data_IF_551768966754
#
_entry.id   IF_551768966754
#
_cell.length_a   1.000
_cell.length_b   1.000
_cell.length_c   1.000
_cell.angle_alpha   90.00
_cell.angle_beta   90.00
_cell.angle_gamma   90.00
#
_symmetry.space_group_name_H-M   'P 1'
#
loop_
_entity.id
_entity.type
_entity.pdbx_description
1 polymer ?
#
# COMPACT_ATOMS: atom_id res chain seq x y z
N UNK A 1 -19.14 -5.73 39.01
CA UNK A 1 -18.11 -6.03 38.14
C UNK A 1 -19.05 -5.44 36.43
N UNK A 2 -18.55 -4.30 35.91
CA UNK A 2 -19.34 -3.37 34.96
C UNK A 2 -17.83 -3.50 33.46
N UNK A 3 -17.65 -4.51 32.65
CA UNK A 3 -17.12 -4.45 31.74
C UNK A 3 -17.30 -2.98 30.79
N UNK A 4 -16.41 -1.61 31.01
CA UNK A 4 -16.62 -0.60 29.86
C UNK A 4 -16.09 -0.90 28.50
N UNK A 5 -16.57 -0.84 27.69
CA UNK A 5 -16.84 -0.48 26.29
C UNK A 5 -15.47 0.01 25.68
N UNK A 6 -14.70 -0.26 25.76
CA UNK A 6 -13.80 0.74 24.83
C UNK A 6 -14.08 1.20 23.84
N UNK A 7 -14.55 2.05 23.05
CA UNK A 7 -15.42 3.00 22.09
C UNK A 7 -14.13 3.40 21.06
N UNK A 8 -13.99 2.88 20.17
CA UNK A 8 -12.43 3.21 18.85
C UNK A 8 -12.94 4.54 18.23
N UNK A 9 -11.65 5.41 18.48
CA UNK A 9 -12.55 7.13 17.90
C UNK A 9 -11.76 6.72 16.83
N UNK A 10 -12.46 7.57 16.08
CA UNK A 10 -12.28 7.89 14.92
C UNK A 10 -11.70 8.76 14.62
N UNK A 11 -10.94 8.33 13.76
CA UNK A 11 -9.45 8.86 12.92
C UNK A 11 -9.49 10.13 12.66
N UNK A 12 -10.98 10.51 12.70
CA UNK A 12 -10.75 12.03 12.08
C UNK A 12 -11.09 12.67 13.19
N UNK A 13 -10.57 12.55 14.50
CA UNK A 13 -10.51 13.05 15.18
C UNK A 13 -9.47 13.54 15.82
N UNK A 14 -8.36 12.73 15.13
CA UNK A 14 -7.02 13.18 15.89
C UNK A 14 -6.31 14.04 14.60
N UNK A 15 -6.91 14.33 12.98
CA UNK A 15 -6.80 14.73 12.64
C UNK A 15 -7.23 16.55 13.01
N UNK A 16 -8.54 16.57 13.57
CA UNK A 16 -8.89 17.49 13.71
C UNK A 16 -8.26 17.90 14.56
N UNK A 17 -7.64 17.40 15.67
CA UNK A 17 -6.97 18.26 17.31
C UNK A 17 -5.46 18.44 16.62
N UNK A 18 -5.12 17.50 16.00
CA UNK A 18 -3.99 18.38 15.07
C UNK A 18 -4.02 20.16 14.47
N UNK A 19 -5.11 19.88 13.36
CA UNK A 19 -5.19 21.05 12.94
C UNK A 19 -5.52 22.18 13.84
N UNK A 20 -6.13 22.09 14.97
CA UNK A 20 -6.68 23.06 15.72
C UNK A 20 -5.29 22.89 16.94
N UNK A 21 -4.25 21.86 17.07
CA UNK A 21 -3.07 22.42 17.95
C UNK A 21 -1.86 23.42 17.08
N UNK A 22 -1.95 23.17 15.71
CA UNK A 22 -1.35 24.15 14.45
C UNK A 22 -1.84 25.24 14.44
N UNK A 23 -3.26 26.07 14.51
CA UNK A 23 -4.23 27.03 14.43
C UNK A 23 -3.55 27.86 15.83
N UNK A 24 -3.62 26.79 16.70
CA UNK A 24 -3.29 27.90 18.33
C UNK A 24 -1.82 27.95 18.23
N UNK A 25 -1.07 27.79 17.86
CA UNK A 25 0.53 28.11 17.66
C UNK A 25 0.92 29.12 16.87
N UNK A 26 0.23 29.25 15.47
CA UNK A 26 0.26 30.33 15.16
C UNK A 26 0.19 31.61 15.33
N UNK A 27 -0.48 31.59 16.42
CA UNK A 27 -0.98 33.29 16.90
C UNK A 27 -0.25 34.09 17.81
N UNK A 28 0.75 33.30 18.52
CA UNK A 28 1.37 33.93 19.50
C UNK A 28 2.52 34.68 19.23
N UNK A 29 2.46 35.81 18.55
CA UNK A 29 3.46 37.04 18.12
C UNK A 29 3.04 38.72 18.81
N UNK A 30 3.74 38.74 20.11
CA UNK A 30 3.26 39.76 21.09
C UNK A 30 3.19 41.10 20.52
N UNK A 31 2.15 41.30 21.59
CA UNK A 31 1.76 42.95 21.94
C UNK A 31 3.01 43.79 22.46
N UNK A 32 3.28 44.99 21.93
CA UNK A 32 4.27 46.04 22.47
C UNK A 32 4.72 46.87 21.88
N UNK A 33 4.47 48.04 21.49
CA UNK A 33 4.88 49.23 21.37
C UNK A 33 4.04 50.38 21.34
N UNK A 34 3.78 51.03 22.11
CA UNK A 34 3.34 52.12 22.75
C UNK A 34 3.69 52.86 23.04
N UNK A 35 5.20 54.28 22.34
CA UNK A 35 5.72 55.00 22.98
C UNK A 35 5.00 55.70 23.86
N UNK A 36 5.55 56.06 24.85
CA UNK A 36 5.35 57.62 26.29
C UNK A 36 6.68 58.25 26.11
N UNK A 37 6.32 59.36 25.31
CA UNK A 37 7.53 60.56 26.03
C UNK A 37 6.90 60.97 27.50
N UNK A 38 7.57 61.45 28.25
CA UNK A 38 8.16 62.42 28.98
C UNK A 38 9.12 62.12 30.36
N UNK A 39 10.03 63.05 29.78
CA UNK A 39 10.71 64.16 30.54
C UNK A 39 11.46 63.72 32.23
N UNK A 40 12.70 64.64 32.09
CA UNK A 40 13.42 64.74 34.00
C UNK A 40 14.74 64.43 34.13
N UNK A 41 15.25 65.19 33.65
CA UNK A 41 16.66 65.68 34.42
C UNK A 41 16.99 64.87 35.94
N UNK A 42 18.02 64.50 35.99
CA UNK A 42 19.16 64.26 37.61
C UNK A 42 20.47 64.45 37.05
N UNK A 43 21.37 65.47 37.80
CA UNK A 43 22.68 65.12 37.23
C UNK A 43 23.73 63.98 37.65
N UNK A 44 24.90 64.49 38.16
CA UNK A 44 26.07 63.35 37.91
C UNK A 44 26.71 62.99 39.40
N UNK A 45 27.53 61.82 39.17
CA UNK A 45 28.18 61.34 40.31
C UNK A 45 29.37 60.36 39.51
N UNK A 46 30.53 61.20 39.69
CA UNK A 46 31.57 60.36 39.30
C UNK A 46 32.35 59.51 40.31
N UNK A 47 32.75 57.91 39.73
CA UNK A 47 33.94 57.06 40.04
C UNK A 47 34.38 57.06 41.58
N UNK A 48 35.41 56.43 41.42
CA UNK A 48 36.19 55.44 41.02
C UNK A 48 36.83 53.62 40.76
N UNK A 49 36.85 53.52 39.84
CA UNK A 49 38.06 52.31 39.35
C UNK A 49 38.15 51.12 40.15
N UNK A 50 38.29 49.95 39.30
CA UNK A 50 39.27 48.95 39.75
C UNK A 50 38.82 48.03 39.47
N UNK A 51 39.15 47.03 38.51
CA UNK A 51 39.55 45.71 38.55
C UNK A 51 39.30 44.90 37.38
N UNK A 52 41.03 44.71 37.01
CA UNK A 52 40.45 44.09 35.21
C UNK A 52 40.66 42.38 35.26
N UNK A 53 39.92 42.05 34.25
CA UNK A 53 39.89 40.69 33.92
C UNK A 53 40.28 40.43 32.41
N UNK A 54 41.53 40.01 32.53
CA UNK A 54 41.93 39.46 30.92
C UNK A 54 40.81 38.54 30.00
N UNK A 55 41.07 38.07 29.29
CA UNK A 55 40.29 37.25 28.09
C UNK A 55 41.10 36.03 28.16
N UNK A 56 40.38 34.84 29.02
CA UNK A 56 40.79 33.73 28.54
C UNK A 56 41.54 33.13 27.14
N UNK A 57 42.86 32.37 26.80
CA UNK A 57 43.44 32.08 25.63
C UNK A 57 42.79 30.61 25.14
N UNK A 58 41.97 30.68 23.96
CA UNK A 58 41.77 29.78 23.59
C UNK A 58 43.01 28.82 22.73
N UNK A 59 42.78 27.61 23.22
CA UNK A 59 43.81 26.62 22.38
C UNK A 59 43.87 26.27 20.79
N UNK A 60 44.50 26.09 19.68
CA UNK A 60 44.23 26.14 18.62
C UNK A 60 44.21 25.11 18.13
N UNK A 61 43.07 24.30 17.25
CA UNK A 61 42.24 22.70 16.71
C UNK A 61 43.77 22.01 15.73
N UNK A 62 43.95 21.00 16.52
CA UNK A 62 45.01 20.03 15.65
C UNK A 62 44.37 19.71 13.87
N UNK A 63 45.34 20.29 13.11
CA UNK A 63 45.38 19.91 11.26
C UNK A 63 45.47 18.90 10.98
N UNK A 64 44.95 18.28 10.57
CA UNK A 64 45.51 16.79 9.40
C UNK A 64 44.86 15.67 9.82
N UNK A 65 43.82 15.27 8.97
CA UNK A 65 43.64 13.98 8.35
C UNK A 65 42.43 13.80 7.22
N UNK A 66 43.03 13.68 6.24
CA UNK A 66 42.63 12.73 4.94
C UNK A 66 41.39 12.66 4.42
N UNK A 67 41.29 13.21 3.06
CA UNK A 67 40.09 12.73 2.21
C UNK A 67 40.05 11.50 1.87
N UNK A 68 39.27 10.39 1.41
CA UNK A 68 39.12 9.76 0.43
C UNK A 68 37.45 10.27 -0.24
N UNK A 69 37.97 9.90 -1.62
CA UNK A 69 37.36 10.56 -3.02
C UNK A 69 36.36 9.40 -3.18
N UNK A 70 34.71 9.82 -3.54
CA UNK A 70 33.58 8.92 -4.40
C UNK A 70 34.50 7.92 -4.90
N UNK A 71 33.21 6.46 -5.02
CA UNK A 71 33.14 5.89 -6.13
C UNK A 71 31.48 6.66 -7.43
N UNK A 72 32.25 6.88 -8.20
CA UNK A 72 31.83 7.07 -9.50
C UNK A 72 31.10 5.31 -9.59
N UNK A 73 29.39 5.22 -10.02
CA UNK A 73 28.58 5.10 -11.16
C UNK A 73 27.12 4.86 -11.22
N UNK A 74 27.31 5.47 -12.17
CA UNK A 74 25.91 5.63 -12.85
C UNK A 74 25.63 4.36 -13.65
N UNK A 75 24.66 3.91 -13.06
CA UNK A 75 23.78 2.84 -13.93
C UNK A 75 22.71 2.95 -14.09
N UNK A 76 22.26 3.47 -15.43
CA UNK A 76 21.07 3.66 -16.22
C UNK A 76 20.34 2.41 -16.01
N UNK A 77 19.60 1.97 -15.87
CA UNK A 77 18.81 0.53 -16.12
C UNK A 77 16.92 1.48 -17.28
N UNK A 78 18.01 1.13 -18.20
CA UNK A 78 15.92 1.79 -19.51
C UNK A 78 15.78 0.23 -18.81
N UNK A 79 14.56 0.92 -18.83
CA UNK A 79 13.34 -0.68 -19.03
C UNK A 79 12.85 -0.60 -19.91
N UNK A 80 13.16 -1.59 -21.26
CA UNK A 80 12.50 -1.96 -22.34
C UNK A 80 11.37 -2.83 -21.59
N UNK A 81 10.25 -2.29 -21.99
CA UNK A 81 8.93 -3.00 -22.17
C UNK A 81 8.67 -4.31 -22.85
N UNK A 82 7.78 -5.21 -22.62
CA UNK A 82 7.84 -6.53 -23.44
C UNK A 82 6.61 -6.19 -24.21
N UNK A 83 6.79 -5.93 -25.86
CA UNK A 83 6.07 -5.87 -27.19
C UNK A 83 5.26 -7.07 -27.07
N UNK A 84 3.63 -6.60 -27.12
CA UNK A 84 2.57 -7.48 -27.31
C UNK A 84 2.25 -7.26 -28.86
N UNK A 85 3.24 -8.16 -29.95
CA UNK A 85 2.40 -8.21 -30.98
C UNK A 85 0.58 -8.91 -31.22
N UNK A 86 0.21 -8.23 -31.54
CA UNK A 86 -1.39 -8.31 -32.22
C UNK A 86 -1.27 -9.13 -33.47
N UNK A 87 -1.70 -10.23 -33.97
CA UNK A 87 -2.34 -10.50 -34.99
C UNK A 87 -3.45 -10.06 -35.59
N UNK A 88 -3.83 -9.40 -36.69
CA UNK A 88 -4.56 -8.62 -37.51
C UNK A 88 -4.81 -9.54 -38.27
N UNK A 89 -6.04 -10.26 -38.96
CA UNK A 89 -6.96 -10.88 -39.53
C UNK A 89 -8.33 -9.91 -40.30
N UNK A 90 -8.02 -9.30 -41.26
CA UNK A 90 -8.93 -9.05 -42.53
C UNK A 90 -10.17 -9.55 -42.33
N UNK A 91 -11.34 -8.54 -42.66
CA UNK A 91 -12.62 -9.03 -43.22
C UNK A 91 -12.54 -9.26 -44.84
N UNK A 92 -13.60 -9.92 -45.18
CA UNK A 92 -14.13 -9.03 -46.36
C UNK A 92 -16.09 -9.63 -45.75
N UNK A 93 -16.55 -8.83 -46.40
CA UNK A 93 -18.43 -9.21 -46.67
C UNK A 93 -18.91 -9.52 -48.21
N UNK A 94 -20.06 -9.17 -48.38
CA UNK A 94 -20.60 -10.57 -48.61
C UNK A 94 -21.30 -11.35 -49.67
N UNK A 95 -22.13 -12.34 -49.95
CA UNK A 95 -22.82 -12.59 -50.79
C UNK A 95 -23.18 -14.22 -51.44
N UNK A 96 -24.85 -14.12 -51.07
CA UNK A 96 -25.74 -15.08 -52.09
C UNK A 96 -25.63 -16.50 -51.18
N UNK A 97 -27.15 -16.78 -51.16
CA UNK A 97 -28.31 -17.86 -50.58
C UNK A 97 -27.85 -19.36 -51.17
N UNK A 98 -27.44 -20.43 -50.15
CA UNK A 98 -28.99 -21.42 -50.81
C UNK A 98 -29.12 -22.31 -49.03
N UNK A 99 -30.31 -23.32 -49.39
CA UNK A 99 -30.94 -23.92 -48.59
C UNK A 99 -30.78 -25.63 -48.40
N UNK A 100 -31.24 -25.65 -46.85
CA UNK A 100 -31.17 -27.32 -46.43
C UNK A 100 -30.05 -28.20 -46.42
N UNK A 101 -30.05 -28.38 -45.62
CA UNK A 101 -29.54 -29.93 -44.94
C UNK A 101 -29.59 -30.35 -43.14
N UNK A 102 -30.42 -31.13 -42.76
CA UNK A 102 -29.61 -31.41 -41.29
C UNK A 102 -28.64 -32.02 -40.98
N UNK A 103 -28.07 -32.07 -39.96
CA UNK A 103 -26.17 -32.67 -39.49
C UNK A 103 -26.03 -33.83 -39.30
N UNK A 104 -25.08 -34.84 -40.10
CA UNK A 104 -24.70 -35.63 -39.64
C UNK A 104 -23.26 -35.38 -38.83
N UNK A 105 -22.82 -35.62 -37.88
CA UNK A 105 -22.13 -35.67 -36.61
C UNK A 105 -20.81 -36.75 -37.79
N UNK A 106 -19.56 -35.78 -37.09
CA UNK A 106 -17.99 -36.25 -37.58
C UNK A 106 -17.54 -37.70 -37.09
N UNK A 107 -17.04 -38.74 -37.67
CA UNK A 107 -16.56 -39.61 -37.25
C UNK A 107 -15.41 -39.30 -35.85
N UNK A 108 -15.05 -39.60 -35.00
CA UNK A 108 -13.68 -39.37 -33.65
C UNK A 108 -12.37 -39.84 -34.78
N UNK A 109 -11.71 -38.65 -34.14
CA UNK A 109 -10.09 -39.03 -35.01
C UNK A 109 -9.39 -40.03 -34.02
N UNK A 110 -8.53 -40.77 -35.19
CA UNK A 110 -7.35 -41.42 -34.69
C UNK A 110 -6.11 -41.06 -33.58
N UNK A 111 -6.06 -41.13 -32.71
CA UNK A 111 -4.89 -41.07 -31.97
C UNK A 111 -5.38 -40.68 -30.43
N UNK A 112 -6.06 -41.66 -29.73
CA UNK A 112 -5.41 -42.08 -28.08
C UNK A 112 -4.28 -42.26 -27.67
N UNK A 113 -3.42 -41.77 -27.54
CA UNK A 113 -2.21 -41.31 -27.09
C UNK A 113 -1.89 -43.05 -26.01
N UNK A 114 -0.81 -43.72 -26.04
CA UNK A 114 -0.68 -44.65 -24.93
C UNK A 114 -0.63 -44.10 -23.47
N UNK A 115 -0.41 -43.02 -23.02
CA UNK A 115 -0.36 -42.85 -21.85
C UNK A 115 -2.11 -42.97 -20.87
N UNK A 116 -2.82 -42.58 -22.01
CA UNK A 116 -4.75 -42.66 -21.02
C UNK A 116 -4.84 -43.79 -21.19
N UNK A 117 -4.58 -45.02 -21.98
CA UNK A 117 -4.51 -46.09 -21.74
C UNK A 117 -3.62 -47.01 -20.46
N UNK A 118 -2.65 -46.56 -20.39
CA UNK A 118 -2.05 -47.09 -18.67
C UNK A 118 -2.69 -46.43 -18.02
N UNK A 119 -3.14 -45.22 -17.81
CA UNK A 119 -3.62 -44.61 -16.34
C UNK A 119 -5.14 -45.59 -16.31
N UNK A 120 -5.36 -45.25 -17.69
CA UNK A 120 -6.92 -46.12 -17.21
C UNK A 120 -6.89 -48.00 -16.86
N UNK A 121 -6.23 -48.32 -17.62
CA UNK A 121 -5.59 -49.66 -17.05
C UNK A 121 -5.44 -50.11 -16.17
N UNK A 122 -4.20 -48.90 -14.83
CA UNK A 122 -4.37 -48.96 -13.74
C UNK A 122 -5.94 -48.50 -12.97
N UNK A 123 -6.41 -47.93 -13.25
CA UNK A 123 -7.49 -47.42 -12.44
C UNK A 123 -8.36 -49.06 -12.34
N UNK A 124 -8.64 -49.44 -13.55
CA UNK A 124 -9.27 -50.52 -14.42
C UNK A 124 -8.97 -52.07 -13.33
N UNK A 125 -7.52 -52.25 -13.04
CA UNK A 125 -6.42 -53.60 -12.48
C UNK A 125 -6.82 -52.71 -10.95
N UNK A 126 -6.74 -51.42 -10.52
CA UNK A 126 -7.24 -51.25 -9.07
C UNK A 126 -8.70 -51.37 -8.87
N UNK A 127 -9.49 -51.43 -9.35
CA UNK A 127 -11.37 -51.65 -9.97
C UNK A 127 -11.17 -52.99 -9.45
N UNK A 128 -10.43 -53.45 -10.27
CA UNK A 128 -10.63 -55.20 -10.66
C UNK A 128 -10.05 -56.11 -9.20
N UNK A 129 -9.03 -55.44 -9.05
CA UNK A 129 -8.25 -55.57 -7.55
C UNK A 129 -9.18 -55.63 -6.20
N UNK A 130 -10.08 -54.61 -6.25
CA UNK A 130 -10.73 -54.39 -5.44
C UNK A 130 -12.47 -55.26 -5.38
N UNK A 131 -12.38 -55.81 -6.33
CA UNK A 131 -13.67 -56.96 -6.36
C UNK A 131 -13.29 -57.87 -5.47
N UNK A 132 -12.64 -58.39 -4.87
CA UNK A 132 -11.92 -59.43 -3.72
C UNK A 132 -12.11 -58.80 -2.07
N UNK A 133 -12.37 -57.58 -2.37
CA UNK A 133 -12.35 -56.81 -1.10
C UNK A 133 -13.93 -56.59 -0.73
N UNK A 134 -14.24 -56.60 0.92
CA UNK A 134 -15.77 -56.57 1.07
C UNK A 134 -16.34 -55.15 0.57
N UNK A 135 -17.65 -55.03 0.47
CA UNK A 135 -17.94 -53.64 0.22
C UNK A 135 -17.68 -52.56 1.14
N UNK A 136 -17.56 -52.70 2.13
CA UNK A 136 -17.43 -51.74 3.10
C UNK A 136 -15.72 -51.42 2.72
N UNK A 137 -14.78 -51.85 2.18
CA UNK A 137 -13.62 -50.83 1.85
C UNK A 137 -13.67 -50.58 0.03
N UNK A 138 -14.27 -50.87 -0.47
CA UNK A 138 -15.02 -50.30 -1.51
C UNK A 138 -15.52 -49.07 -1.33
N UNK A 139 -16.27 -49.00 -0.44
CA UNK A 139 -16.76 -47.24 -0.49
C UNK A 139 -16.19 -46.21 0.51
N UNK A 140 -14.95 -47.21 1.22
CA UNK A 140 -14.01 -46.25 1.89
C UNK A 140 -12.89 -45.67 0.97
N UNK A 141 -12.64 -46.73 -0.39
CA UNK A 141 -11.97 -46.20 -1.08
C UNK A 141 -12.65 -45.28 -1.91
N UNK A 142 -13.89 -45.44 -2.67
CA UNK A 142 -14.51 -44.32 -3.12
C UNK A 142 -14.42 -43.09 -2.31
N UNK A 143 -15.03 -43.14 -1.03
CA UNK A 143 -14.90 -41.63 -0.49
C UNK A 143 -13.33 -40.80 -0.20
N UNK A 144 -12.95 -41.46 -0.29
CA UNK A 144 -10.97 -41.33 -0.22
C UNK A 144 -10.77 -41.01 -1.47
N UNK A 145 -11.32 -41.48 -3.02
CA UNK A 145 -10.79 -40.68 -4.18
C UNK A 145 -11.75 -39.23 -4.23
N UNK A 146 -12.94 -39.31 -3.99
CA UNK A 146 -14.09 -38.12 -3.88
C UNK A 146 -13.26 -36.62 -2.88
N UNK A 147 -12.91 -37.42 -1.66
CA UNK A 147 -12.13 -36.21 -0.70
C UNK A 147 -10.45 -35.83 -1.15
N UNK A 148 -10.36 -36.77 -2.19
CA UNK A 148 -8.84 -36.31 -2.59
C UNK A 148 -9.25 -35.17 -4.12
N UNK A 149 -10.03 -35.22 -4.36
CA UNK A 149 -10.55 -34.99 -6.10
C UNK A 149 -11.03 -33.60 -5.13
N UNK A 150 -11.59 -33.58 -3.72
CA UNK A 150 -12.59 -31.96 -3.51
C UNK A 150 -10.83 -31.25 -2.49
N UNK A 151 -10.19 -32.05 -2.40
CA UNK A 151 -8.87 -31.38 -1.74
C UNK A 151 -8.33 -30.52 -2.76
N UNK A 152 -7.77 -31.06 -3.86
CA UNK A 152 -7.02 -31.23 -5.35
C UNK A 152 -7.96 -29.88 -5.31
N UNK A 153 -9.42 -29.77 -5.48
CA UNK A 153 -9.68 -28.52 -6.04
C UNK A 153 -9.42 -27.46 -5.36
N UNK A 154 -9.96 -27.71 -3.63
CA UNK A 154 -9.80 -26.41 -2.86
C UNK A 154 -8.09 -25.92 -2.90
N UNK A 155 -7.38 -26.59 -3.19
CA UNK A 155 -5.71 -26.05 -2.81
C UNK A 155 -5.77 -25.50 -4.09
N UNK A 156 -6.44 -25.85 -5.46
CA UNK A 156 -6.05 -25.17 -6.69
C UNK A 156 -6.57 -23.79 -6.97
N UNK A 157 -7.58 -23.41 -6.01
CA UNK A 157 -8.43 -22.62 -6.19
C UNK A 157 -7.90 -20.95 -5.48
N UNK A 158 -7.57 -21.97 -4.07
CA UNK A 158 -6.65 -21.56 -3.38
C UNK A 158 -5.45 -20.84 -3.69
N UNK A 159 -5.08 -21.23 -4.58
CA UNK A 159 -3.42 -21.19 -4.76
C UNK A 159 -3.59 -20.24 -6.42
N UNK A 160 -4.69 -20.18 -6.61
CA UNK A 160 -5.27 -19.04 -8.09
C UNK A 160 -5.82 -17.53 -7.64
N UNK A 161 -6.77 -18.24 -6.27
CA UNK A 161 -7.41 -16.60 -6.01
C UNK A 161 -7.18 -16.26 -5.23
N UNK A 162 -6.30 -16.66 -3.96
CA UNK A 162 -6.30 -16.33 -2.22
C UNK A 162 -5.12 -16.18 -2.02
N UNK A 163 -4.04 -16.14 -2.70
CA UNK A 163 -2.83 -15.69 -2.24
C UNK A 163 -2.89 -14.77 -1.67
N UNK A 164 -3.75 -14.05 -1.40
CA UNK A 164 -3.48 -12.51 -0.27
C UNK A 164 -4.20 -13.53 1.37
N UNK A 165 -5.18 -13.40 0.80
CA UNK A 165 -5.74 -14.63 2.72
C UNK A 165 -4.96 -15.77 2.68
N UNK A 166 -4.07 -16.39 1.71
CA UNK A 166 -2.96 -17.33 2.58
C UNK A 166 -1.57 -16.36 3.43
N UNK A 167 -1.37 -15.03 2.96
CA UNK A 167 -0.72 -14.26 3.30
C UNK A 167 -0.98 -13.88 4.92
N UNK A 168 -2.52 -13.84 4.76
CA UNK A 168 -3.26 -13.70 6.23
C UNK A 168 -2.79 -14.77 7.28
N UNK A 169 -3.16 -15.81 6.96
CA UNK A 169 -2.96 -17.39 7.73
C UNK A 169 -1.60 -17.31 8.04
N UNK A 170 -0.24 -17.28 7.30
CA UNK A 170 1.13 -17.52 7.88
C UNK A 170 1.37 -16.09 8.62
N UNK A 171 1.06 -14.79 8.37
CA UNK A 171 1.53 -13.24 9.60
C UNK A 171 0.20 -14.13 11.10
N UNK A 172 -0.90 -14.96 10.87
CA UNK A 172 -1.46 -14.50 12.08
C UNK A 172 -1.10 -15.99 12.90
N UNK A 173 -0.98 -17.03 12.36
CA UNK A 173 -0.66 -18.16 13.04
C UNK A 173 1.16 -18.40 12.75
N UNK A 174 1.90 -18.56 12.01
CA UNK A 174 2.91 -18.68 11.76
C UNK A 174 3.98 -17.21 12.05
N UNK A 175 3.39 -15.96 12.22
CA UNK A 175 4.06 -14.82 12.82
C UNK A 175 5.21 -14.35 11.67
N UNK A 176 5.27 -14.62 10.35
CA UNK A 176 5.05 -14.34 9.09
C UNK A 176 5.52 -12.73 8.94
N UNK A 177 6.36 -11.88 8.78
CA UNK A 177 6.90 -10.82 8.37
C UNK A 177 5.54 -10.17 7.28
N UNK A 178 4.97 -9.21 7.08
CA UNK A 178 4.60 -8.44 6.20
C UNK A 178 4.80 -8.64 4.77
N UNK A 179 6.73 -8.79 4.86
CA UNK A 179 6.96 -8.76 3.30
C UNK A 179 7.55 -9.97 3.05
N UNK A 180 7.57 -11.38 3.86
CA UNK A 180 7.04 -12.62 3.76
C UNK A 180 5.69 -12.97 3.26
N UNK A 181 4.81 -12.49 3.34
CA UNK A 181 3.92 -13.00 3.83
C UNK A 181 2.94 -12.02 2.14
N UNK A 182 3.21 -11.02 1.98
CA UNK A 182 2.86 -10.28 0.68
C UNK A 182 2.60 -10.70 -0.20
N UNK A 183 1.40 -11.09 -1.62
CA UNK A 183 1.11 -11.49 -2.54
C UNK A 183 2.37 -11.22 -3.69
N UNK A 184 3.16 -10.28 -3.55
CA UNK A 184 4.04 -10.53 -4.42
C UNK A 184 5.19 -11.37 -4.07
N UNK A 185 4.92 -12.21 -2.41
CA UNK A 185 5.59 -13.36 -2.44
C UNK A 185 5.33 -14.67 -2.55
N UNK A 186 3.98 -14.58 -3.08
CA UNK A 186 3.25 -15.73 -3.81
C UNK A 186 2.99 -16.93 -3.14
N UNK A 187 2.48 -16.48 -1.98
CA UNK A 187 2.13 -17.53 -0.73
C UNK A 187 1.70 -18.53 -1.57
N UNK A 188 1.63 -19.94 -1.75
CA UNK A 188 0.85 -21.16 -2.08
C UNK A 188 0.66 -22.11 -0.86
N UNK A 189 -0.32 -22.92 -1.23
CA UNK A 189 -1.08 -23.65 -0.63
C UNK A 189 -0.07 -25.42 -0.86
N UNK A 190 1.15 -25.82 -0.25
CA UNK A 190 1.84 -26.91 -0.90
C UNK A 190 1.11 -28.42 -0.14
N UNK A 191 0.19 -28.39 0.81
CA UNK A 191 -0.31 -29.63 1.50
C UNK A 191 -1.89 -29.26 2.43
N UNK A 192 -2.56 -29.89 2.78
CA UNK A 192 -3.70 -29.64 2.68
C UNK A 192 -4.83 -30.95 3.52
N UNK A 193 -4.85 -30.85 5.27
CA UNK A 193 -5.00 -32.23 5.73
C UNK A 193 -6.73 -31.52 6.31
N UNK A 194 -6.93 -32.55 7.05
CA UNK A 194 -8.18 -31.94 8.04
C UNK A 194 -7.59 -31.46 9.65
N UNK A 195 -6.00 -31.51 9.84
CA UNK A 195 -5.39 -30.96 10.61
C UNK A 195 -4.82 -29.96 10.56
N UNK A 196 -5.17 -28.94 8.93
CA UNK A 196 -4.05 -27.97 8.70
C UNK A 196 -3.79 -27.50 7.43
N UNK A 197 -3.01 -26.78 6.98
CA UNK A 197 -2.46 -26.52 5.47
C UNK A 197 -0.92 -26.27 6.07
N UNK A 198 -0.31 -26.70 5.14
CA UNK A 198 1.05 -26.36 4.68
C UNK A 198 1.22 -25.23 4.15
N UNK A 199 1.90 -24.25 3.90
CA UNK A 199 1.80 -22.62 2.91
C UNK A 199 3.17 -22.45 2.97
N UNK A 200 3.85 -22.55 1.59
CA UNK A 200 5.24 -22.39 0.80
C UNK A 200 5.15 -20.84 0.53
N UNK A 201 5.96 -20.05 0.86
CA UNK A 201 6.16 -18.44 0.01
C UNK A 201 7.44 -18.78 -1.23
N UNK A 202 7.53 -17.78 -1.89
CA UNK A 202 8.76 -18.09 -2.98
C UNK A 202 10.18 -17.99 -2.03
N UNK A 203 10.54 -17.57 -1.02
CA UNK A 203 11.57 -17.71 -0.62
C UNK A 203 11.79 -19.34 -0.47
N UNK A 204 10.93 -20.03 -0.61
CA UNK A 204 10.75 -21.66 -0.36
C UNK A 204 10.54 -21.84 1.22
N UNK A 205 10.15 -20.86 1.75
CA UNK A 205 9.77 -20.95 3.42
C UNK A 205 8.88 -21.89 3.53
N UNK A 206 8.64 -22.47 4.51
CA UNK A 206 7.24 -23.51 4.61
C UNK A 206 6.86 -23.61 5.95
N UNK A 207 5.20 -23.09 6.01
CA UNK A 207 4.75 -22.55 6.92
C UNK A 207 3.53 -23.72 7.62
N UNK A 208 3.46 -23.90 8.73
CA UNK A 208 2.43 -24.99 9.27
C UNK A 208 1.13 -23.90 9.90
N UNK A 209 -0.05 -24.32 8.91
CA UNK A 209 -1.17 -23.38 9.47
C UNK A 209 -2.30 -24.35 9.88
N UNK A 210 -2.74 -24.54 11.51
CA UNK A 210 -3.30 -25.92 12.65
C UNK A 210 -4.58 -25.22 11.84
N UNK A 211 -5.68 -25.71 11.84
CA UNK A 211 -6.74 -25.92 11.89
C UNK A 211 -7.30 -26.49 13.74
N UNK A 212 -7.88 -25.43 14.37
CA UNK A 212 -8.23 -25.39 15.81
C UNK A 212 -9.96 -25.02 15.76
N UNK A 213 -10.69 -25.82 15.87
CA UNK A 213 -10.36 -27.25 15.95
C UNK A 213 -10.08 -27.70 15.12
N UNK A 214 -9.76 -29.28 14.45
CA UNK A 214 -9.40 -30.18 13.36
C UNK A 214 -11.21 -30.28 12.91
N UNK A 215 -10.72 -30.80 11.36
CA UNK A 215 -12.25 -30.75 10.58
C UNK A 215 -12.83 -32.31 10.90
N UNK A 216 -13.55 -32.10 10.79
CA UNK A 216 -14.34 -33.75 11.06
C UNK A 216 -14.20 -34.17 9.22
N UNK A 217 -14.93 -33.66 8.39
CA UNK A 217 -14.70 -33.95 7.07
C UNK A 217 -14.13 -32.68 6.19
N UNK A 218 -14.03 -33.38 5.24
CA UNK A 218 -13.71 -32.20 4.15
C UNK A 218 -14.77 -31.05 3.21
N UNK A 219 -16.54 -31.57 4.01
CA UNK A 219 -16.93 -30.68 3.62
C UNK A 219 -17.43 -28.89 4.44
N UNK A 220 -16.51 -29.47 5.48
CA UNK A 220 -16.22 -28.07 6.68
C UNK A 220 -15.17 -27.18 6.28
N UNK A 221 -14.48 -27.87 5.14
CA UNK A 221 -12.91 -27.05 5.02
C UNK A 221 -13.11 -25.52 4.84
N UNK A 222 -14.17 -25.50 3.79
CA UNK A 222 -14.76 -23.89 3.36
C UNK A 222 -15.27 -22.93 4.29
N UNK A 223 -15.99 -23.70 5.37
CA UNK A 223 -16.40 -22.95 6.16
C UNK A 223 -14.96 -22.40 6.75
N UNK A 224 -14.40 -23.45 7.54
CA UNK A 224 -13.64 -23.31 8.13
C UNK A 224 -12.46 -22.33 7.68
N UNK A 225 -11.93 -22.39 6.41
CA UNK A 225 -11.00 -21.48 5.79
C UNK A 225 -11.41 -20.01 5.38
N UNK A 226 -12.59 -19.85 5.43
CA UNK A 226 -13.63 -18.13 5.48
C UNK A 226 -13.01 -17.67 7.15
N UNK A 227 -13.63 -18.59 8.09
CA UNK A 227 -13.83 -18.05 9.57
C UNK A 227 -12.26 -17.87 10.06
N UNK A 228 -11.27 -18.33 9.60
CA UNK A 228 -9.95 -18.47 9.89
C UNK A 228 -9.36 -17.38 9.27
N UNK A 229 -9.72 -16.75 7.77
CA UNK A 229 -9.14 -15.54 7.47
C UNK A 229 -10.06 -14.22 7.94
N UNK A 230 -11.42 -14.22 8.38
CA UNK A 230 -11.88 -13.30 8.92
C UNK A 230 -11.45 -12.91 10.55
N UNK A 231 -10.77 -13.94 11.08
CA UNK A 231 -9.92 -13.58 12.49
C UNK A 231 -8.40 -13.10 12.41
N UNK A 232 -8.02 -14.13 10.98
CA UNK A 232 -6.74 -13.10 10.88
C UNK A 232 -6.77 -12.08 10.14
N UNK A 233 -7.61 -11.17 9.41
CA UNK A 233 -7.76 -9.88 9.17
C UNK A 233 -8.12 -9.21 10.33
N UNK A 234 -9.04 -9.65 11.55
CA UNK A 234 -8.86 -8.86 12.79
C UNK A 234 -7.75 -8.78 13.66
N UNK A 235 -7.23 -9.67 13.40
CA UNK A 235 -6.23 -9.93 14.29
C UNK A 235 -5.06 -8.80 13.60
N UNK A 236 -4.76 -9.03 12.66
CA UNK A 236 -3.71 -7.96 11.78
C UNK A 236 -4.05 -6.81 11.72
N UNK A 237 -5.34 -6.19 12.10
CA UNK A 237 -6.31 -4.89 11.31
C UNK A 237 -6.70 -4.73 9.93
N UNK A 238 -6.87 -5.63 9.08
CA UNK A 238 -6.99 -5.98 7.82
C UNK A 238 -8.32 -5.79 7.53
N UNK A 239 -8.69 -4.96 6.62
CA UNK A 239 -9.98 -4.07 6.10
C UNK A 239 -10.12 -5.91 5.33
N UNK A 240 -11.81 -6.31 5.00
CA UNK A 240 -12.40 -6.68 4.42
C UNK A 240 -12.63 -6.05 2.97
N UNK A 241 -12.16 -4.63 2.86
CA UNK A 241 -12.35 -3.57 1.28
C UNK A 241 -11.21 -3.68 1.28
N UNK A 242 -10.75 -4.07 -0.27
CA UNK A 242 -9.47 -3.52 -0.64
C UNK A 242 -9.47 -2.91 -1.86
N UNK A 243 -8.40 -1.80 -1.66
CA UNK A 243 -8.02 -0.38 -2.70
C UNK A 243 -7.51 -1.53 -3.88
N UNK A 244 -7.93 -1.50 -5.03
CA UNK A 244 -7.49 -2.01 -6.36
C UNK A 244 -6.96 -0.79 -7.20
N UNK A 245 -7.39 0.13 -7.24
CA UNK A 245 -7.19 1.16 -8.04
C UNK A 245 -7.11 2.43 -7.29
N UNK A 246 -6.73 3.35 -8.30
CA UNK A 246 -6.51 5.01 -7.86
C UNK A 246 -7.29 6.32 -8.28
N UNK A 247 -7.86 7.09 -7.75
CA UNK A 247 -8.87 8.18 -8.36
C UNK A 247 -7.68 9.08 -7.92
N UNK A 248 -7.38 9.93 -9.58
CA UNK A 248 -6.73 11.22 -9.67
C UNK A 248 -7.49 12.47 -8.92
N UNK A 249 -6.55 13.32 -8.24
CA UNK A 249 -7.04 14.56 -7.94
C UNK A 249 -8.11 15.24 -8.84
N UNK A 250 -9.79 16.17 -8.56
CA UNK A 250 -10.55 16.62 -9.47
C UNK A 250 -10.96 17.16 -8.46
N UNK A 251 -11.29 18.60 -9.48
CA UNK A 251 -12.08 19.57 -9.03
C UNK A 251 -11.32 20.40 -8.10
N UNK A 252 -11.96 20.77 -6.61
CA UNK A 252 -10.87 21.68 -5.69
C UNK A 252 -9.62 20.73 -5.53
N UNK A 253 -9.51 19.20 -5.38
CA UNK A 253 -8.40 18.66 -5.30
C UNK A 253 -7.64 19.29 -5.48
N UNK A 254 -7.61 18.90 -6.95
CA UNK A 254 -6.59 19.64 -8.47
C UNK A 254 -5.72 20.67 -7.97
N UNK A 255 -6.69 21.72 -7.49
CA UNK A 255 -6.27 23.01 -6.90
C UNK A 255 -5.77 22.86 -6.13
N UNK A 256 -5.55 22.42 -5.23
CA UNK A 256 -4.66 22.27 -4.15
C UNK A 256 -3.61 21.77 -4.45
N UNK A 257 -3.47 20.08 -5.16
CA UNK A 257 -2.13 19.53 -5.51
C UNK A 257 -1.45 20.62 -6.48
N UNK A 258 -1.95 21.52 -7.41
CA UNK A 258 -1.47 22.21 -8.03
C UNK A 258 -0.86 23.31 -7.34
N UNK A 259 -1.41 23.62 -6.07
CA UNK A 259 -0.78 25.02 -5.18
C UNK A 259 0.12 24.65 -4.83
N UNK A 260 0.50 23.13 -3.82
CA UNK A 260 1.51 22.59 -3.56
C UNK A 260 2.63 22.49 -4.26
N UNK A 261 2.18 21.99 -5.24
CA UNK A 261 3.48 21.47 -6.36
C UNK A 261 3.55 22.80 -6.91
N UNK A 262 3.09 24.04 -7.55
CA UNK A 262 4.18 25.21 -7.18
C UNK A 262 4.85 26.15 -6.47
N UNK A 263 4.14 25.32 -5.15
CA UNK A 263 5.24 26.20 -4.33
C UNK A 263 6.61 25.13 -4.07
N UNK A 264 6.15 23.99 -4.04
CA UNK A 264 8.20 23.18 -4.34
C UNK A 264 8.71 23.61 -5.22
N UNK A 265 7.53 24.10 -6.98
CA UNK A 265 8.50 24.61 -7.89
C UNK A 265 9.48 25.75 -7.34
N UNK A 266 8.18 26.49 -7.35
CA UNK A 266 9.13 27.98 -6.61
C UNK A 266 9.95 28.02 -5.46
N UNK A 267 9.75 27.00 -4.81
CA UNK A 267 11.38 26.82 -4.03
C UNK A 267 12.77 26.50 -4.93
N UNK A 268 12.88 25.21 -5.51
CA UNK A 268 13.53 24.59 -6.55
C UNK A 268 13.45 26.08 -7.13
N UNK A 269 12.75 27.15 -7.70
CA UNK A 269 13.29 28.13 -8.79
C UNK A 269 14.44 29.13 -8.22
N UNK A 270 14.23 29.23 -6.68
CA UNK A 270 15.11 30.07 -5.97
C UNK A 270 16.31 30.34 -6.45
N UNK A 271 17.00 29.46 -6.94
CA UNK A 271 19.00 29.95 -7.64
C UNK A 271 18.62 31.07 -8.67
N UNK A 272 17.52 30.81 -9.35
CA UNK A 272 17.38 31.44 -10.80
C UNK A 272 16.59 33.04 -10.42
N UNK A 273 16.08 33.15 -9.08
CA UNK A 273 15.30 34.09 -8.84
C UNK A 273 16.60 34.92 -8.61
N UNK A 274 17.08 35.97 -9.66
CA UNK A 274 18.05 36.92 -9.03
C UNK A 274 17.34 38.58 -9.55
N UNK A 275 17.67 39.85 -8.96
CA UNK A 275 17.66 40.42 -8.76
C UNK A 275 17.68 40.85 -10.84
N UNK A 276 17.03 41.83 -10.95
CA UNK A 276 16.77 42.12 -12.75
C UNK A 276 16.44 41.49 -13.92
N UNK A 277 16.13 39.95 -13.06
CA UNK A 277 15.71 39.62 -13.72
C UNK A 277 13.66 39.31 -13.95
N UNK A 278 13.02 39.19 -15.21
CA UNK A 278 11.52 39.42 -15.09
C UNK A 278 10.81 38.62 -14.04
N UNK A 279 11.09 37.94 -13.36
CA UNK A 279 10.46 37.07 -12.25
C UNK A 279 11.02 37.74 -10.71
N UNK A 280 11.94 38.51 -10.82
CA UNK A 280 12.58 39.25 -9.57
C UNK A 280 11.33 40.67 -9.23
N UNK A 281 11.76 41.52 -11.13
CA UNK A 281 10.83 42.53 -10.99
C UNK A 281 9.22 42.34 -11.13
N UNK A 282 8.70 40.93 -11.24
CA UNK A 282 7.29 40.76 -11.14
C UNK A 282 6.79 40.58 -9.47
N UNK A 283 7.78 40.16 -8.58
CA UNK A 283 7.17 40.06 -7.41
C UNK A 283 8.21 40.79 -6.38
N UNK A 284 8.59 42.21 -7.27
CA UNK A 284 8.95 43.31 -6.18
C UNK A 284 7.63 44.49 -6.73
N UNK A 285 7.12 44.07 -7.89
CA UNK A 285 6.06 44.51 -8.74
C UNK A 285 4.48 44.03 -7.79
N UNK A 286 4.27 43.28 -7.28
CA UNK A 286 2.96 42.57 -7.25
C UNK A 286 2.89 41.49 -6.00
N UNK A 287 4.36 40.83 -5.18
CA UNK A 287 4.27 40.47 -3.85
C UNK A 287 4.31 41.15 -2.70
N UNK A 288 3.46 40.80 -1.74
CA UNK A 288 3.59 42.09 -0.46
C UNK A 288 5.11 41.71 0.06
N UNK A 289 5.82 42.73 -0.16
CA UNK A 289 7.44 42.57 0.32
C UNK A 289 8.14 42.50 -0.48
N UNK A 290 8.07 42.27 -2.10
CA UNK A 290 8.62 41.93 -3.12
C UNK A 290 9.56 40.84 -2.99
N UNK A 291 10.65 40.28 -3.78
CA UNK A 291 11.13 39.21 -4.53
C UNK A 291 11.81 39.04 -3.11
N UNK A 292 12.32 39.76 -2.22
CA UNK A 292 13.07 39.22 -0.99
C UNK A 292 12.23 38.61 0.19
N UNK A 293 10.60 39.05 0.19
CA UNK A 293 10.02 38.52 0.98
C UNK A 293 9.35 37.21 1.18
N UNK A 294 9.33 36.71 -0.73
CA UNK A 294 9.17 35.88 -0.80
C UNK A 294 10.26 34.72 -1.16
N UNK A 295 11.33 35.12 -1.21
CA UNK A 295 12.00 33.89 -1.29
C UNK A 295 12.67 33.66 0.44
N UNK A 296 12.49 34.74 1.15
CA UNK A 296 12.66 34.47 2.59
C UNK A 296 11.52 33.43 3.50
N UNK A 297 10.30 33.56 2.55
CA UNK A 297 9.22 33.00 3.49
C UNK A 297 8.94 31.87 2.36
N UNK A 298 9.52 31.56 1.44
CA UNK A 298 9.60 30.24 0.53
C UNK A 298 11.11 29.17 1.55
N UNK A 299 12.08 29.65 1.82
CA UNK A 299 12.77 28.92 2.51
C UNK A 299 12.57 28.51 3.89
N UNK A 300 11.67 29.17 4.19
CA UNK A 300 11.28 29.57 5.94
C UNK A 300 9.92 28.46 5.84
N UNK A 301 8.98 28.29 4.73
CA UNK A 301 7.90 27.63 4.95
C UNK A 301 8.38 26.24 4.45
N UNK A 302 9.04 25.99 3.85
CA UNK A 302 10.43 24.56 3.71
C UNK A 302 9.68 23.27 4.03
N UNK A 303 10.75 23.65 5.57
CA UNK A 303 10.74 22.55 6.79
C UNK A 303 9.41 22.09 7.02
N UNK A 304 8.44 23.45 7.39
CA UNK A 304 7.21 22.59 8.39
C UNK A 304 6.55 22.45 6.85
N UNK A 305 6.37 22.78 5.87
CA UNK A 305 5.58 22.17 4.87
C UNK A 305 6.28 20.53 4.41
N UNK A 306 7.19 20.24 3.83
CA UNK A 306 7.45 18.77 3.92
C UNK A 306 7.71 18.07 4.95
N UNK A 307 7.87 18.56 6.36
CA UNK A 307 7.73 17.77 7.91
C UNK A 307 6.08 17.79 7.87
N UNK A 308 4.80 18.45 7.87
CA UNK A 308 3.42 17.97 7.62
C UNK A 308 3.33 16.84 6.74
N UNK A 309 3.96 17.00 5.02
CA UNK A 309 2.99 16.32 4.31
C UNK A 309 4.26 14.89 4.03
N UNK A 310 5.33 14.90 5.12
CA UNK A 310 5.78 13.50 5.12
C UNK A 310 5.46 12.65 6.27
N UNK A 311 4.18 13.73 7.43
CA UNK A 311 3.52 13.01 8.72
C UNK A 311 2.15 12.02 8.06
N UNK A 312 1.78 13.14 7.44
CA UNK A 312 0.51 12.90 6.14
C UNK A 312 0.80 11.56 5.61
N UNK A 313 2.09 11.60 4.95
CA UNK A 313 1.71 10.68 4.02
C UNK A 313 2.23 9.15 4.62
N UNK A 314 3.22 9.25 6.08
CA UNK A 314 3.16 7.86 6.56
C UNK A 314 2.01 7.28 7.47
N UNK A 315 0.68 8.24 7.78
CA UNK A 315 -0.31 8.11 8.32
C UNK A 315 -1.04 7.25 7.20
N UNK A 316 -1.03 8.07 6.17
CA UNK A 316 -2.10 7.20 4.64
C UNK A 316 -1.41 6.07 4.44
N UNK A 317 -0.26 5.66 4.26
CA UNK A 317 0.57 4.45 4.11
C UNK A 317 -0.18 3.42 4.99
N UNK A 318 0.09 3.49 6.50
CA UNK A 318 -0.97 2.97 7.27
C UNK A 318 -2.33 2.31 7.07
N UNK A 319 -3.02 3.31 6.55
CA UNK A 319 -4.19 3.06 6.00
C UNK A 319 -4.50 2.20 4.74
N UNK A 320 -3.46 2.63 3.95
CA UNK A 320 -3.25 1.79 2.26
C UNK A 320 -3.28 0.73 2.72
N UNK A 321 -2.26 0.10 3.55
CA UNK A 321 -1.81 -0.85 3.83
C UNK A 321 -3.31 -1.76 4.61
N UNK A 322 -4.06 -1.71 5.54
CA UNK A 322 -5.07 -1.92 6.09
C UNK A 322 -6.03 -2.07 4.92
N UNK A 323 -5.97 -1.30 3.76
CA UNK A 323 -6.87 -1.65 2.36
C UNK A 323 -6.48 -2.76 1.57
N UNK A 324 -5.38 -3.19 1.92
CA UNK A 324 -4.48 -4.09 0.82
C UNK A 324 -3.50 -3.62 -0.14
N UNK A 325 -3.19 -2.43 -0.17
CA UNK A 325 -2.37 -2.03 -1.03
C UNK A 325 -1.07 -2.07 -0.15
N UNK A 326 0.26 -2.96 -1.10
CA UNK A 326 1.27 -3.11 -1.20
C UNK A 326 2.02 -2.13 -1.22
N UNK A 327 3.23 -1.44 -0.46
CA UNK A 327 3.88 -0.86 -0.41
C UNK A 327 5.06 -1.05 -0.87
N UNK A 328 4.93 -0.07 -1.82
CA UNK A 328 6.06 0.19 -2.78
C UNK A 328 5.35 -0.37 -4.52
N UNK A 329 4.19 -1.20 -4.38
CA UNK A 329 3.38 -0.92 -5.78
C UNK A 329 3.07 0.50 -6.66
N UNK A 330 2.78 -0.21 -7.93
CA UNK A 330 2.76 1.21 -8.39
C UNK A 330 1.08 1.76 -7.98
N UNK A 331 0.72 1.45 -7.65
CA UNK A 331 -0.76 1.33 -6.83
C UNK A 331 -0.61 2.44 -5.68
N UNK A 332 0.70 1.86 -4.77
CA UNK A 332 0.79 2.89 -3.79
C UNK A 332 1.75 3.96 -4.03
N UNK A 333 2.09 4.14 -4.69
CA UNK A 333 3.13 5.32 -5.13
C UNK A 333 2.08 6.26 -5.56
N UNK A 334 1.40 6.01 -6.58
CA UNK A 334 0.59 6.61 -6.93
C UNK A 334 -0.41 7.30 -5.81
N UNK A 335 -1.05 6.64 -5.42
CA UNK A 335 -1.75 6.69 -3.90
C UNK A 335 -0.41 8.19 -2.80
N UNK A 336 0.31 7.86 -2.52
CA UNK A 336 1.34 8.51 -1.35
C UNK A 336 1.99 9.07 -2.35
N UNK A 337 2.35 9.65 -3.66
CA UNK A 337 2.78 11.10 -4.00
C UNK A 337 1.54 11.71 -4.23
N UNK A 338 0.00 11.16 -4.12
CA UNK A 338 -0.65 12.52 -4.08
C UNK A 338 -1.24 12.77 -2.86
N UNK A 339 -0.93 11.76 -1.86
CA UNK A 339 -1.39 12.43 -0.59
C UNK A 339 -0.16 13.28 -0.31
N UNK A 340 1.18 13.00 -0.85
CA UNK A 340 2.23 14.14 -0.13
C UNK A 340 2.33 15.49 -0.71
N UNK A 341 1.28 16.02 -2.06
CA UNK A 341 0.81 17.33 -2.81
C UNK A 341 -0.61 17.60 -2.52
N UNK A 342 -1.22 16.44 -1.79
CA UNK A 342 -3.25 17.17 -1.51
C UNK A 342 -3.05 16.84 -0.14
N UNK A 343 -2.44 16.31 0.52
CA UNK A 343 -2.68 15.58 2.16
C UNK A 343 -4.03 15.49 2.36
N UNK A 344 -4.76 16.14 3.17
CA UNK A 344 -5.84 15.70 3.71
C UNK A 344 -7.08 15.14 2.86
N UNK A 345 -6.78 15.51 1.36
CA UNK A 345 -7.67 15.68 0.41
C UNK A 345 -7.77 14.07 -0.22
N UNK A 346 -6.11 13.73 -0.05
CA UNK A 346 -6.10 12.12 -0.29
C UNK A 346 -6.88 11.11 0.74
N UNK A 347 -6.63 12.01 1.91
CA UNK A 347 -7.56 10.68 2.80
C UNK A 347 -9.36 10.33 2.17
N UNK A 348 -9.77 11.82 2.12
CA UNK A 348 -11.16 11.56 1.59
C UNK A 348 -11.88 10.97 0.50
N UNK A 349 -10.48 11.12 -0.96
CA UNK A 349 -10.75 10.46 -1.54
C UNK A 349 -10.70 8.98 -1.43
N UNK A 350 -9.13 8.74 -0.60
CA UNK A 350 -9.66 7.26 -0.58
C UNK A 350 -10.69 6.75 0.61
N UNK A 351 -11.35 7.28 1.46
CA UNK A 351 -12.20 7.10 2.54
C UNK A 351 -13.64 7.19 1.14
N UNK A 352 -13.68 8.04 0.47
CA UNK A 352 -15.00 7.66 -0.58
C UNK A 352 -15.05 6.31 -1.40
N UNK A 353 -14.05 6.14 -1.94
CA UNK A 353 -13.77 4.49 -2.34
C UNK A 353 -13.94 3.70 -1.61
N UNK A 354 -13.41 3.64 -0.42
CA UNK A 354 -13.52 2.70 0.74
C UNK A 354 -14.97 2.18 1.00
N UNK A 355 -15.79 3.90 1.22
CA UNK A 355 -17.44 3.62 1.61
C UNK A 355 -17.95 2.68 0.61
N UNK A 356 -17.92 3.05 -1.14
CA UNK A 356 -18.38 2.89 -1.96
C UNK A 356 -18.45 1.03 -2.43
N UNK A 357 -17.06 1.12 -2.68
CA UNK A 357 -16.74 -0.40 -2.62
C UNK A 357 -17.65 -1.71 -1.26
N UNK A 358 -17.75 -0.68 -0.30
CA UNK A 358 -18.63 -1.04 1.00
C UNK A 358 -20.14 -1.39 0.15
N UNK A 359 -20.65 -0.61 0.36
CA UNK A 359 -21.62 -0.41 -0.13
C UNK A 359 -22.08 -1.44 -1.45
N UNK A 360 -21.31 -1.54 -2.11
CA UNK A 360 -21.33 -2.19 -3.07
C UNK A 360 -20.75 -4.16 -2.85
N UNK A 361 -20.59 -3.77 -2.12
CA UNK A 361 -20.32 -5.62 -1.51
C UNK A 361 -21.63 -6.27 -0.34
N UNK A 362 -22.08 -4.63 0.27
CA UNK A 362 -23.38 -4.99 0.95
C UNK A 362 -24.36 -5.22 0.26
N UNK A 363 -24.60 -4.01 -1.12
CA UNK A 363 -25.80 -4.73 -1.87
C UNK A 363 -25.56 -6.04 -3.01
N UNK A 364 -24.63 -6.60 -3.07
CA UNK A 364 -24.36 -8.05 -3.73
C UNK A 364 -24.75 -9.33 -2.63
N UNK A 365 -24.95 -9.08 -1.25
CA UNK A 365 -25.35 -9.84 -0.25
C UNK A 365 -26.69 -9.48 -0.08
N UNK A 366 -27.74 -9.17 -0.82
CA UNK A 366 -29.35 -9.40 -1.05
C UNK A 366 -28.94 -10.18 -2.11
#
# INVERSE_FOLDING_TARGET
MGVGVLVERDGSSQVEAYMLAFARCGTASSPGLLGRQDSGRVGPLNCPAGAATGPPRVPPPPTHLSSPSPPSSLASVLWVGPNRQHPNDSHPSPGSLHRTASPRLPPPPPGTTAPDRQLQARVTSAVEMATTTSPSAAAAAAVAAADEERRSRIIAHMNRSHTRELGHYIRHWAGASPREASAAAAPSIRDLTLQGMRIRTASGRDYAVPFDPPLDSWADAKARIIDMDTVARRALGISDIYVTEYLAPRGFDAIIFGAVVFYFGSFLALPWLLPGTAAWNFLDAYFPGGADMFRWLSRVLLLPVVGIHLTESAIFDRKLRRHGVDRGSGLWWAWVSSCFFEGVCAFRRLNGLVARKQAQKEGKKE
#
